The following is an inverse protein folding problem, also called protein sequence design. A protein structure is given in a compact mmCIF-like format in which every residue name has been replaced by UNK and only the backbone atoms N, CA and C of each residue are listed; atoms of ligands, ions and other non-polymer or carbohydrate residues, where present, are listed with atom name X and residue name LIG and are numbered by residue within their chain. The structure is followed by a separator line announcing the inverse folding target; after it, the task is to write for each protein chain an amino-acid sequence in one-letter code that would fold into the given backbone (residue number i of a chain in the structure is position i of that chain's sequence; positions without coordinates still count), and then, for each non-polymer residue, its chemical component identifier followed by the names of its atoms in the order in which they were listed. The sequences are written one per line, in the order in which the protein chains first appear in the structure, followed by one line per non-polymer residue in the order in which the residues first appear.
data_IF_519422408549
#
_entry.id   IF_519422408549
#
_cell.length_a   1.000
_cell.length_b   1.000
_cell.length_c   1.000
_cell.angle_alpha   90.00
_cell.angle_beta   90.00
_cell.angle_gamma   90.00
#
_symmetry.space_group_name_H-M   'P 1'
#
loop_
_entity.id
_entity.type
_entity.pdbx_description
1 polymer ?
#
# COMPACT_ATOMS: atom_id res chain seq x y z
N UNK A 1 -49.97 2.34 -79.81
CA UNK A 1 -49.99 2.11 -78.45
C UNK A 1 -49.39 1.74 -77.31
N UNK A 2 -48.54 2.88 -77.31
CA UNK A 2 -47.39 3.07 -75.87
C UNK A 2 -47.61 2.35 -74.58
N UNK A 3 -47.91 1.50 -73.87
CA UNK A 3 -48.38 1.61 -72.37
C UNK A 3 -46.48 2.29 -71.42
N UNK A 4 -46.97 3.34 -70.91
CA UNK A 4 -46.53 4.02 -69.95
C UNK A 4 -46.72 3.46 -68.99
N UNK A 5 -45.62 2.55 -68.62
CA UNK A 5 -45.71 2.01 -66.73
C UNK A 5 -45.25 3.08 -65.82
N UNK A 6 -46.19 3.73 -65.14
CA UNK A 6 -45.48 4.23 -63.65
C UNK A 6 -44.87 3.24 -62.76
N UNK A 7 -43.88 4.17 -62.83
CA UNK A 7 -43.06 3.41 -61.83
C UNK A 7 -43.12 4.18 -60.28
N UNK A 8 -44.24 3.25 -59.25
CA UNK A 8 -44.90 3.71 -58.48
C UNK A 8 -43.29 4.29 -57.67
N UNK A 9 -42.92 5.25 -57.17
CA UNK A 9 -41.84 5.01 -56.29
C UNK A 9 -42.48 4.79 -54.54
N UNK A 10 -41.99 3.83 -54.49
CA UNK A 10 -42.25 3.81 -52.85
C UNK A 10 -41.71 4.47 -51.69
N UNK A 11 -42.56 5.90 -51.38
CA UNK A 11 -41.56 6.48 -50.49
C UNK A 11 -41.12 5.55 -48.80
N UNK A 12 -40.13 5.51 -48.99
CA UNK A 12 -39.67 4.67 -47.64
C UNK A 12 -39.94 5.66 -46.66
N UNK A 13 -40.50 5.09 -45.71
CA UNK A 13 -40.96 5.46 -44.55
C UNK A 13 -40.11 6.48 -43.38
N UNK A 14 -39.72 6.94 -42.87
CA UNK A 14 -38.58 7.62 -42.45
C UNK A 14 -38.48 6.31 -40.96
N UNK A 15 -37.24 5.80 -41.22
CA UNK A 15 -36.79 4.81 -40.32
C UNK A 15 -36.86 5.52 -38.61
N UNK A 16 -37.98 5.23 -37.97
CA UNK A 16 -37.90 5.98 -36.48
C UNK A 16 -36.71 4.99 -35.94
N UNK A 17 -35.49 5.63 -35.72
CA UNK A 17 -34.67 5.27 -34.63
C UNK A 17 -35.47 4.47 -33.12
N UNK A 18 -35.56 3.28 -32.70
CA UNK A 18 -35.76 3.05 -31.87
C UNK A 18 -35.28 3.25 -30.46
N UNK A 19 -35.09 4.21 -29.48
CA UNK A 19 -34.35 4.87 -28.71
C UNK A 19 -34.59 3.95 -27.72
N UNK A 20 -35.91 3.04 -27.19
CA UNK A 20 -35.83 2.01 -26.19
C UNK A 20 -34.81 1.21 -26.26
N UNK A 21 -34.21 0.45 -27.60
CA UNK A 21 -33.32 -0.67 -27.33
C UNK A 21 -31.59 0.34 -27.33
N UNK A 22 -31.72 1.55 -27.69
CA UNK A 22 -30.82 1.92 -26.78
C UNK A 22 -30.36 2.30 -25.41
N UNK A 23 -31.73 3.25 -24.89
CA UNK A 23 -31.60 3.37 -23.62
C UNK A 23 -31.62 2.04 -22.87
N UNK A 24 -32.09 0.85 -23.21
CA UNK A 24 -31.98 -0.24 -22.17
C UNK A 24 -30.41 -1.01 -22.40
N UNK A 25 -29.72 -1.12 -23.56
CA UNK A 25 -28.48 -1.08 -24.13
C UNK A 25 -27.17 -0.20 -22.81
N UNK A 26 -28.00 0.89 -22.66
CA UNK A 26 -26.74 1.81 -21.78
C UNK A 26 -27.15 1.10 -20.39
N UNK A 27 -28.78 1.27 -19.62
CA UNK A 27 -28.60 0.51 -18.66
C UNK A 27 -28.04 -0.41 -17.82
N UNK A 28 -27.64 -1.18 -19.27
CA UNK A 28 -26.76 -2.42 -18.66
C UNK A 28 -24.85 -2.26 -18.88
N UNK A 29 -25.10 -1.56 -19.64
CA UNK A 29 -23.08 -1.43 -20.33
C UNK A 29 -22.99 -0.14 -19.05
N UNK A 30 -23.41 0.61 -18.32
CA UNK A 30 -23.12 1.40 -17.66
C UNK A 30 -22.59 1.05 -16.07
N UNK A 31 -23.60 0.07 -15.40
CA UNK A 31 -23.15 -0.48 -14.11
C UNK A 31 -22.08 -1.57 -14.45
N UNK A 32 -21.92 -2.11 -15.88
CA UNK A 32 -20.92 -2.67 -16.42
C UNK A 32 -19.72 -2.47 -16.47
N UNK A 33 -19.48 -1.23 -16.59
CA UNK A 33 -18.06 -0.03 -16.91
C UNK A 33 -17.95 -0.13 -15.69
N UNK A 34 -18.98 0.21 -14.44
CA UNK A 34 -18.46 0.87 -13.41
C UNK A 34 -18.29 -0.15 -12.43
N UNK A 35 -18.52 -1.45 -12.73
CA UNK A 35 -17.65 -2.46 -12.19
C UNK A 35 -16.12 -2.80 -12.41
N UNK A 36 -16.46 -3.26 -13.74
CA UNK A 36 -14.98 -3.10 -14.24
C UNK A 36 -13.82 -1.78 -13.90
N UNK A 37 -14.63 -0.19 -13.89
CA UNK A 37 -13.71 0.49 -13.41
C UNK A 37 -13.35 0.43 -12.18
N UNK A 38 -14.31 -0.19 -11.66
CA UNK A 38 -13.41 -0.44 -9.72
C UNK A 38 -12.61 -1.38 -9.54
N UNK A 39 -13.12 -2.58 -10.07
CA UNK A 39 -11.85 -3.83 -10.42
C UNK A 39 -10.54 -3.75 -11.02
N UNK A 40 -10.38 -2.53 -12.03
CA UNK A 40 -9.34 -2.18 -12.65
C UNK A 40 -8.06 -1.37 -12.10
N UNK A 41 -8.87 -1.24 -10.27
CA UNK A 41 -7.73 -0.83 -10.04
C UNK A 41 -6.68 -1.87 -9.37
N UNK A 42 -5.99 -2.63 -9.90
CA UNK A 42 -5.44 -3.52 -9.90
C UNK A 42 -3.74 -3.18 -8.99
N UNK A 43 -3.92 -2.86 -7.75
CA UNK A 43 -2.28 -2.73 -7.27
C UNK A 43 -1.63 -3.15 -8.49
N UNK A 44 -0.26 -2.57 -9.28
CA UNK A 44 0.73 -3.06 -10.02
C UNK A 44 1.26 -2.88 -8.94
N UNK A 45 1.95 -3.91 -8.78
CA UNK A 45 3.09 -3.95 -7.84
C UNK A 45 4.28 -4.33 -8.78
N UNK A 46 4.71 -2.87 -9.10
CA UNK A 46 6.19 -3.17 -9.52
C UNK A 46 7.34 -3.97 -9.04
N UNK A 47 7.33 -5.33 -9.33
CA UNK A 47 8.08 -6.36 -9.30
C UNK A 47 9.38 -5.57 -10.07
N UNK A 48 10.15 -4.74 -9.57
CA UNK A 48 11.63 -4.52 -10.04
C UNK A 48 12.59 -5.59 -10.15
N UNK A 49 11.95 -6.38 -11.27
CA UNK A 49 12.86 -7.37 -11.88
C UNK A 49 14.22 -6.82 -12.06
N UNK A 50 15.70 -7.08 -11.78
CA UNK A 50 16.85 -6.66 -11.76
C UNK A 50 17.56 -7.00 -12.94
N UNK A 51 16.88 -5.73 -14.15
CA UNK A 51 17.20 -5.78 -15.72
C UNK A 51 18.95 -5.81 -15.48
N UNK A 52 19.15 -7.78 -16.16
CA UNK A 52 20.35 -8.03 -16.24
C UNK A 52 21.19 -7.24 -17.80
N UNK A 53 20.96 -6.21 -17.67
CA UNK A 53 21.72 -5.37 -19.40
C UNK A 53 22.00 -3.92 -18.59
N UNK A 54 23.65 -3.88 -18.83
CA UNK A 54 24.20 -2.42 -18.75
C UNK A 54 23.71 -1.21 -18.73
N UNK A 55 24.06 -0.24 -17.48
CA UNK A 55 24.84 0.71 -17.85
C UNK A 55 23.28 2.10 -17.62
N UNK A 56 23.09 1.93 -16.19
CA UNK A 56 22.38 3.28 -15.52
C UNK A 56 23.16 3.06 -14.01
N UNK A 57 23.35 3.94 -13.20
CA UNK A 57 24.15 3.96 -11.71
C UNK A 57 22.77 2.91 -11.22
N UNK A 58 23.08 1.92 -10.57
CA UNK A 58 22.05 1.19 -9.41
C UNK A 58 21.83 2.70 -8.72
N UNK A 59 20.87 2.95 -8.49
CA UNK A 59 20.75 3.85 -7.18
C UNK A 59 20.63 2.94 -6.11
N UNK A 60 21.43 2.86 -4.76
CA UNK A 60 21.33 1.72 -4.03
C UNK A 60 20.30 1.33 -3.23
N UNK A 61 19.89 0.05 -3.34
CA UNK A 61 18.48 -0.36 -3.08
C UNK A 61 18.27 0.31 -1.81
N UNK A 62 16.94 0.91 -1.58
CA UNK A 62 16.77 1.65 -0.90
C UNK A 62 16.71 0.73 0.44
N UNK A 63 16.68 1.11 1.47
CA UNK A 63 16.51 0.48 2.58
C UNK A 63 15.75 0.68 2.83
N UNK A 64 14.92 -0.70 3.11
CA UNK A 64 13.37 -1.08 3.40
C UNK A 64 12.72 -1.61 4.86
N UNK A 65 12.39 -1.22 5.87
CA UNK A 65 12.35 -1.56 7.32
C UNK A 65 11.10 -2.89 6.90
N UNK A 66 11.58 -4.08 7.14
CA UNK A 66 10.04 -4.58 7.53
C UNK A 66 10.07 -5.57 9.08
N UNK A 67 9.20 -5.61 9.82
CA UNK A 67 8.87 -5.77 10.84
C UNK A 67 7.86 -7.01 10.83
N UNK A 68 8.24 -8.20 10.53
CA UNK A 68 7.30 -9.20 11.16
C UNK A 68 6.70 -10.00 12.13
N UNK A 69 5.94 -9.91 12.51
CA UNK A 69 5.37 -10.52 13.74
C UNK A 69 4.67 -11.64 13.51
N UNK A 70 5.31 -12.83 14.31
CA UNK A 70 4.72 -14.03 14.38
C UNK A 70 4.60 -14.25 15.96
N UNK A 71 3.70 -15.35 16.16
CA UNK A 71 3.13 -15.67 17.15
C UNK A 71 4.83 -15.92 18.38
N UNK A 72 5.72 -16.55 18.19
CA UNK A 72 6.98 -16.58 19.09
C UNK A 72 7.53 -15.57 18.58
N UNK A 73 6.97 -14.48 18.58
CA UNK A 73 8.16 -13.38 18.47
C UNK A 73 8.30 -11.90 17.31
N UNK A 74 9.13 -11.24 17.69
CA UNK A 74 9.27 -10.74 15.99
C UNK A 74 10.50 -10.71 15.77
N UNK A 75 10.64 -10.26 14.12
CA UNK A 75 11.74 -10.01 12.96
C UNK A 75 11.95 -8.97 12.48
N UNK A 76 13.24 -8.45 12.36
CA UNK A 76 13.21 -7.39 11.81
C UNK A 76 14.32 -7.91 10.44
N UNK A 77 13.88 -7.59 9.29
CA UNK A 77 14.64 -7.52 7.98
C UNK A 77 14.77 -6.43 7.27
N UNK A 78 15.53 -6.68 5.92
CA UNK A 78 15.72 -5.01 5.15
C UNK A 78 15.41 -5.69 4.00
N UNK A 79 14.22 -6.36 3.66
CA UNK A 79 13.82 -7.55 2.67
C UNK A 79 14.30 -8.28 1.93
N UNK A 80 15.75 -8.14 2.32
CA UNK A 80 16.76 -9.55 1.44
C UNK A 80 17.00 -10.55 2.51
N UNK A 81 17.00 -9.89 4.10
CA UNK A 81 17.76 -10.81 5.19
C UNK A 81 17.49 -9.93 6.62
N UNK A 82 17.05 -11.17 7.30
CA UNK A 82 16.29 -10.89 8.56
C UNK A 82 17.75 -10.19 9.18
N UNK A 83 17.82 -9.11 9.76
CA UNK A 83 18.54 -8.36 10.73
C UNK A 83 18.80 -8.70 12.12
N UNK A 84 17.98 -8.57 12.58
CA UNK A 84 17.05 -9.24 14.55
C UNK A 84 15.97 -10.35 14.31
N UNK A 85 16.21 -10.71 15.47
CA UNK A 85 14.62 -11.70 15.65
C UNK A 85 14.93 -11.89 17.66
N UNK A 86 13.41 -10.79 18.09
CA UNK A 86 13.06 -10.49 19.27
C UNK A 86 12.10 -11.61 19.65
N UNK A 87 12.64 -12.92 20.49
CA UNK A 87 11.89 -13.92 21.13
C UNK A 87 10.77 -12.79 22.02
N UNK A 88 9.58 -13.81 22.48
CA UNK A 88 8.58 -13.06 23.32
C UNK A 88 9.09 -13.29 24.40
N UNK A 89 9.17 -12.22 25.42
CA UNK A 89 9.65 -11.97 27.06
C UNK A 89 8.42 -12.36 27.40
N UNK A 90 8.18 -13.68 28.51
CA UNK A 90 6.95 -13.50 29.44
C UNK A 90 5.73 -13.70 28.46
N UNK A 91 5.60 -13.83 27.21
CA UNK A 91 4.42 -14.26 26.33
C UNK A 91 4.31 -13.43 25.46
N UNK A 92 4.93 -12.28 26.02
CA UNK A 92 4.65 -10.45 25.57
C UNK A 92 5.48 -10.41 24.45
N UNK A 93 5.34 -9.43 23.20
CA UNK A 93 6.47 -8.59 22.34
C UNK A 93 7.69 -7.75 23.22
N UNK A 94 8.92 -8.23 22.70
CA UNK A 94 9.34 -6.99 23.40
C UNK A 94 9.44 -5.89 22.60
N UNK A 95 8.37 -4.73 22.98
CA UNK A 95 8.46 -3.63 22.30
C UNK A 95 9.48 -2.70 22.63
N UNK A 96 10.72 -3.01 23.55
CA UNK A 96 11.20 -1.67 23.93
C UNK A 96 12.40 -2.23 23.22
N UNK A 97 13.18 -3.53 23.36
CA UNK A 97 14.06 -3.57 22.53
C UNK A 97 13.74 -3.34 20.48
N UNK A 98 12.82 -3.73 20.30
CA UNK A 98 12.16 -3.34 18.96
C UNK A 98 12.44 -1.89 18.65
N UNK A 99 11.88 -1.11 19.66
CA UNK A 99 12.37 0.35 19.68
C UNK A 99 13.87 1.07 19.58
N UNK A 100 14.73 0.79 20.36
CA UNK A 100 16.23 0.76 20.23
C UNK A 100 16.70 0.52 18.80
N UNK A 101 16.50 -1.09 18.83
CA UNK A 101 16.24 -1.57 16.93
C UNK A 101 16.21 -0.49 15.71
N UNK A 102 14.77 0.11 15.75
CA UNK A 102 14.47 0.80 14.96
C UNK A 102 15.05 2.23 14.94
N UNK A 103 14.94 2.58 16.15
CA UNK A 103 16.33 4.02 16.29
C UNK A 103 17.65 4.06 15.85
N UNK A 104 18.12 2.51 16.12
CA UNK A 104 19.10 2.57 15.45
C UNK A 104 19.24 2.50 14.25
N UNK A 105 18.18 1.65 13.40
CA UNK A 105 18.38 2.06 11.89
C UNK A 105 18.13 3.11 11.06
N UNK A 106 17.07 3.91 11.86
CA UNK A 106 16.79 5.25 11.73
C UNK A 106 18.10 6.19 11.50
N UNK A 107 19.25 6.24 12.32
CA UNK A 107 20.32 6.57 12.50
C UNK A 107 21.10 6.27 11.57
N UNK A 108 21.39 5.09 10.45
CA UNK A 108 21.87 4.34 9.91
C UNK A 108 21.89 5.09 8.25
N UNK A 109 20.44 4.62 8.47
CA UNK A 109 18.95 5.05 7.19
C UNK A 109 18.36 6.55 7.65
N UNK A 110 18.85 7.81 7.53
CA UNK A 110 17.92 9.03 7.95
C UNK A 110 16.88 9.00 7.16
N UNK A 111 17.29 8.76 5.53
CA UNK A 111 15.97 9.52 4.53
C UNK A 111 15.60 8.19 4.47
N UNK A 112 15.26 7.01 4.76
CA UNK A 112 14.30 5.99 4.37
C UNK A 112 13.40 6.37 5.69
N UNK A 113 12.01 6.09 4.78
CA UNK A 113 10.53 6.59 5.96
C UNK A 113 9.71 5.61 5.26
N UNK A 114 9.61 4.19 4.51
CA UNK A 114 9.44 3.24 4.02
C UNK A 114 9.26 2.44 5.69
N UNK A 115 8.19 1.75 6.05
CA UNK A 115 8.41 0.39 6.90
C UNK A 115 7.28 -0.40 6.17
N UNK A 116 7.61 -1.88 6.65
CA UNK A 116 6.22 -2.71 6.54
C UNK A 116 5.90 -3.39 7.68
N UNK A 117 4.88 -3.92 8.42
CA UNK A 117 4.66 -4.60 8.86
C UNK A 117 3.80 -5.57 8.54
N UNK A 118 4.75 -6.72 8.64
CA UNK A 118 3.67 -8.43 8.05
C UNK A 118 3.25 -9.01 9.81
N UNK A 119 1.95 -9.41 9.15
CA UNK A 119 1.46 -10.17 10.55
C UNK A 119 1.25 -11.53 10.33
N UNK A 120 1.11 -12.63 10.91
CA UNK A 120 0.81 -13.90 10.93
C UNK A 120 -1.10 -13.96 11.01
N UNK A 121 -1.79 -14.92 10.08
CA UNK A 121 -3.08 -14.69 10.63
C UNK A 121 -3.40 -15.06 11.82
N UNK A 122 -2.66 -15.01 13.13
CA UNK A 122 -3.41 -15.47 14.07
C UNK A 122 -3.21 -14.18 15.58
N UNK A 123 -2.04 -13.20 14.73
CA UNK A 123 -2.05 -12.27 15.81
C UNK A 123 -2.91 -11.42 16.10
N UNK A 124 -3.20 -10.95 17.11
CA UNK A 124 -4.70 -9.91 17.28
C UNK A 124 -4.03 -8.41 16.99
N UNK A 125 -5.10 -7.83 16.73
CA UNK A 125 -5.06 -6.33 16.40
C UNK A 125 -4.45 -5.23 17.35
N UNK A 126 -4.60 -5.76 18.47
CA UNK A 126 -4.02 -4.61 19.46
C UNK A 126 -2.29 -4.66 19.72
N UNK A 127 -1.88 -5.91 19.23
CA UNK A 127 -0.30 -6.08 18.71
C UNK A 127 0.13 -5.10 17.84
N UNK A 128 -0.45 -5.18 16.31
CA UNK A 128 -0.50 -4.58 15.53
C UNK A 128 -0.14 -3.36 15.46
N UNK A 129 -1.73 -2.68 16.78
CA UNK A 129 -1.20 -0.87 16.79
C UNK A 129 -0.30 -0.41 17.89
N UNK A 130 -0.15 -1.37 18.59
CA UNK A 130 1.34 -1.32 19.20
C UNK A 130 2.81 -1.05 18.86
N UNK A 131 3.33 -2.20 17.47
CA UNK A 131 4.36 -2.51 17.26
C UNK A 131 3.85 -0.96 16.48
N UNK A 132 3.23 -1.16 15.15
CA UNK A 132 3.22 0.45 14.46
C UNK A 132 3.54 1.74 15.33
N UNK A 133 2.95 1.89 16.76
CA UNK A 133 2.90 2.93 17.10
C UNK A 133 4.87 3.50 17.67
N UNK A 134 5.56 1.80 17.96
CA UNK A 134 7.13 1.56 17.99
C UNK A 134 7.43 2.43 17.19
N UNK A 135 7.44 1.46 15.83
CA UNK A 135 7.96 1.74 14.13
C UNK A 135 7.82 2.98 13.96
N UNK A 136 6.91 3.67 13.80
CA UNK A 136 6.21 4.77 13.85
C UNK A 136 7.01 5.94 14.62
N UNK A 137 7.03 5.99 15.78
CA UNK A 137 7.62 7.41 17.04
C UNK A 137 8.37 6.45 17.86
N UNK A 138 9.43 7.06 18.32
CA UNK A 138 10.54 6.90 19.80
C UNK A 138 9.85 8.16 20.91
N UNK A 139 10.25 7.79 21.59
CA UNK A 139 10.54 8.96 22.90
C UNK A 139 11.83 9.27 22.84
N UNK A 140 12.08 10.59 22.36
CA UNK A 140 13.47 11.32 22.61
C UNK A 140 14.18 10.86 23.45
N UNK A 141 15.30 10.49 23.83
CA UNK A 141 15.95 10.28 24.98
C UNK A 141 16.47 11.54 25.37
N UNK A 142 16.67 11.46 26.60
CA UNK A 142 16.98 13.24 27.52
C UNK A 142 18.24 13.23 27.27
N UNK A 143 18.34 14.59 26.27
CA UNK A 143 19.56 15.29 25.82
C UNK A 143 19.99 15.40 24.39
N UNK A 144 19.06 14.64 23.41
CA UNK A 144 18.92 14.73 22.30
C UNK A 144 18.28 16.42 21.92
N UNK A 145 19.16 17.11 21.43
CA UNK A 145 18.88 18.51 20.93
C UNK A 145 18.10 18.15 19.67
N UNK A 146 17.26 17.54 19.05
CA UNK A 146 16.65 17.33 17.56
C UNK A 146 15.60 17.91 17.38
N UNK A 147 15.54 19.09 16.11
CA UNK A 147 14.26 19.43 15.49
C UNK A 147 12.88 18.97 15.78
N UNK A 148 11.97 19.79 16.90
CA UNK A 148 11.15 19.45 17.30
C UNK A 148 9.92 19.40 15.46
N UNK A 149 9.82 18.06 15.38
CA UNK A 149 8.55 17.21 14.23
C UNK A 149 7.41 18.28 15.40
N UNK A 150 6.25 18.88 14.85
CA UNK A 150 5.14 19.47 14.95
C UNK A 150 4.06 17.97 15.15
N UNK A 151 4.29 16.80 16.56
CA UNK A 151 3.35 16.28 16.66
C UNK A 151 2.76 17.30 17.74
N UNK A 152 0.80 17.16 17.20
CA UNK A 152 -0.26 17.36 18.17
C UNK A 152 -0.47 16.35 18.77
N UNK A 153 0.59 16.53 20.16
CA UNK A 153 0.66 15.90 21.52
C UNK A 153 0.06 16.47 21.99
N UNK A 154 -1.25 16.14 22.92
CA UNK A 154 -1.76 16.52 24.26
C UNK A 154 -1.35 15.88 24.73
N UNK A 155 -0.15 16.13 26.46
CA UNK A 155 0.59 15.76 27.58
C UNK A 155 1.17 14.54 27.25
N UNK A 156 2.21 14.60 26.10
CA UNK A 156 3.29 13.25 26.02
C UNK A 156 4.54 13.73 26.19
N UNK A 157 5.71 13.30 26.42
CA UNK A 157 7.01 13.39 26.16
C UNK A 157 7.41 13.60 24.63
N UNK A 158 7.99 14.30 24.48
CA UNK A 158 8.44 14.72 22.98
C UNK A 158 9.13 13.24 21.97
N UNK A 159 8.50 13.25 20.70
CA UNK A 159 8.23 11.54 20.63
C UNK A 159 8.61 12.08 19.21
N UNK A 160 9.75 11.69 18.23
CA UNK A 160 10.71 11.81 17.02
C UNK A 160 10.19 10.24 16.90
N UNK A 161 10.01 11.18 15.18
CA UNK A 161 9.09 10.00 13.87
C UNK A 161 10.38 9.63 13.02
N UNK A 162 10.14 8.14 13.23
CA UNK A 162 11.54 7.24 12.66
C UNK A 162 10.74 7.12 11.35
N UNK A 163 9.96 5.84 10.59
CA UNK A 163 9.32 5.24 10.05
C UNK A 163 7.95 6.33 9.64
N UNK A 164 7.35 6.80 8.86
CA UNK A 164 5.85 7.26 8.68
C UNK A 164 4.66 6.76 7.72
N UNK A 165 6.12 5.83 7.02
CA UNK A 165 5.00 4.99 5.19
C UNK A 165 5.10 4.49 5.93
N UNK A 166 4.42 3.24 6.46
CA UNK A 166 4.07 2.04 7.13
C UNK A 166 3.02 1.39 6.04
N UNK A 167 3.23 0.73 5.53
CA UNK A 167 2.49 -0.77 4.59
C UNK A 167 2.68 -1.92 5.72
N UNK A 168 0.85 -2.19 5.62
CA UNK A 168 0.67 -3.76 6.56
C UNK A 168 0.09 -4.84 5.58
N UNK A 169 0.96 -6.09 6.07
CA UNK A 169 0.96 -7.10 4.93
C UNK A 169 0.88 -8.32 5.93
N UNK A 170 0.48 -9.48 5.11
CA UNK A 170 0.26 -10.77 5.24
C UNK A 170 1.85 -11.36 6.01
N UNK A 171 2.39 -12.06 6.95
CA UNK A 171 3.78 -12.67 7.13
C UNK A 171 3.78 -13.62 5.81
N UNK A 172 5.25 -14.15 5.13
CA UNK A 172 5.03 -14.98 4.32
C UNK A 172 5.41 -16.43 5.27
#
# INVERSE_FOLDING_TARGET
MARRHHYRRRQAAPTELDMTTFMNLMVVLVPFLLITAVFSRITVVELTLPSTSGGAAKAAPEFRLEVIVRDTGLELSNGEAVIAALPKIDGKYDLATLGEMVMTLKQDYPDSRAASVLLEPRIEYDHLIQIMDVVRSAPLPEGARTVPVKTNAEEGTPRVALFTDISIGDAP
#
